data_IF_138027813112
#
_entry.id   IF_138027813112
#
_cell.length_a   1.000
_cell.length_b   1.000
_cell.length_c   1.000
_cell.angle_alpha   90.00
_cell.angle_beta   90.00
_cell.angle_gamma   90.00
#
_symmetry.space_group_name_H-M   'P 1'
#
loop_
_entity.id
_entity.type
_entity.pdbx_description
1 polymer ?
#
# COMPACT_ATOMS: atom_id res chain seq x y z
N UNK A 1 19.70 -8.39 -6.99
CA UNK A 1 19.36 -7.74 -7.80
C UNK A 1 17.92 -7.36 -7.14
N UNK A 2 17.66 -6.26 -6.63
CA UNK A 2 16.74 -5.88 -5.94
C UNK A 2 15.28 -5.30 -6.43
N UNK A 3 14.10 -5.44 -5.95
CA UNK A 3 12.80 -5.13 -6.66
C UNK A 3 12.24 -3.96 -7.17
N UNK A 4 13.40 -2.99 -7.07
CA UNK A 4 13.56 -1.43 -7.77
C UNK A 4 13.94 -1.99 -9.02
N UNK A 5 14.76 -3.11 -9.55
CA UNK A 5 15.22 -3.32 -11.41
C UNK A 5 13.83 -4.06 -11.76
N UNK A 6 12.87 -4.42 -11.20
CA UNK A 6 11.73 -5.10 -11.79
C UNK A 6 10.66 -4.02 -12.02
N UNK A 7 10.33 -2.93 -11.60
CA UNK A 7 9.76 -2.50 -11.44
C UNK A 7 10.40 -1.12 -12.42
N UNK A 8 11.45 -1.16 -12.44
CA UNK A 8 11.87 0.27 -14.15
C UNK A 8 11.77 -0.83 -15.38
N UNK A 9 11.77 -2.30 -15.55
CA UNK A 9 11.73 -2.92 -16.34
C UNK A 9 10.54 -3.29 -17.02
N UNK A 10 9.36 -3.36 -15.91
CA UNK A 10 7.84 -3.11 -16.10
C UNK A 10 7.53 -2.29 -16.41
N UNK A 11 7.75 -1.05 -16.48
CA UNK A 11 7.26 0.22 -16.96
C UNK A 11 7.96 0.50 -18.52
N UNK A 12 9.15 -0.21 -18.74
CA UNK A 12 9.18 -0.64 -20.13
C UNK A 12 8.56 -0.98 -20.88
N UNK A 13 7.88 -2.06 -20.10
CA UNK A 13 7.55 -3.30 -21.29
C UNK A 13 6.05 -2.86 -21.59
N UNK A 14 5.07 -2.02 -20.63
CA UNK A 14 3.84 -1.26 -20.66
C UNK A 14 4.11 -0.23 -22.05
N UNK A 15 4.94 0.08 -21.88
CA UNK A 15 5.32 1.38 -23.48
C UNK A 15 5.69 0.99 -24.45
N UNK A 16 6.18 -0.61 -24.47
CA UNK A 16 5.71 -1.35 -25.88
C UNK A 16 4.73 -1.77 -26.36
N UNK A 17 4.00 -2.61 -25.00
CA UNK A 17 2.51 -3.02 -25.55
C UNK A 17 1.99 -1.95 -25.98
N UNK A 18 1.77 -0.88 -25.38
CA UNK A 18 0.36 0.59 -25.97
C UNK A 18 1.14 0.95 -27.62
N UNK A 19 1.97 0.40 -28.08
CA UNK A 19 2.70 0.34 -28.99
C UNK A 19 2.28 -0.47 -30.26
N UNK A 20 1.97 -1.49 -29.63
CA UNK A 20 1.35 -2.94 -30.64
C UNK A 20 -0.16 -2.64 -31.17
N UNK A 21 -0.64 -2.00 -30.13
CA UNK A 21 -2.08 -2.51 -30.38
C UNK A 21 -3.01 -1.44 -31.39
N UNK A 22 -2.29 -0.48 -31.71
CA UNK A 22 -2.96 0.26 -32.81
C UNK A 22 -2.83 0.09 -34.10
N UNK A 23 -3.10 -1.33 -34.02
CA UNK A 23 -3.54 -1.54 -35.70
C UNK A 23 -4.99 -1.31 -35.85
N UNK A 24 -5.87 -0.10 -36.62
CA UNK A 24 -6.43 0.34 -37.33
C UNK A 24 -6.78 2.06 -37.44
N UNK A 25 -5.91 2.82 -37.88
CA UNK A 25 -5.50 3.50 -38.09
C UNK A 25 -4.68 4.30 -39.41
N UNK A 26 -5.64 4.51 -40.26
CA UNK A 26 -5.10 4.52 -41.61
C UNK A 26 -4.96 5.94 -41.78
N UNK A 27 -3.95 6.96 -41.52
CA UNK A 27 -3.54 8.32 -41.68
C UNK A 27 -2.27 8.30 -43.09
N UNK A 28 -3.31 8.69 -44.00
CA UNK A 28 -2.87 9.17 -45.04
C UNK A 28 -1.57 10.20 -44.96
N UNK A 29 -0.83 9.63 -44.90
CA UNK A 29 0.60 11.39 -44.80
C UNK A 29 1.30 11.44 -45.99
N UNK A 30 0.09 12.15 -47.05
CA UNK A 30 0.82 13.07 -48.34
C UNK A 30 2.19 13.75 -47.40
N UNK A 31 2.93 13.33 -47.63
CA UNK A 31 4.28 13.98 -47.12
C UNK A 31 5.29 14.52 -48.39
N UNK A 32 4.95 15.75 -48.70
CA UNK A 32 6.16 16.48 -49.71
C UNK A 32 7.34 16.30 -49.12
N UNK A 33 8.42 16.10 -50.06
CA UNK A 33 10.00 15.82 -49.86
C UNK A 33 10.35 17.15 -49.64
N UNK A 34 10.58 17.47 -48.10
CA UNK A 34 11.35 18.38 -47.82
C UNK A 34 11.61 19.13 -46.40
N UNK A 35 10.40 19.01 -45.77
CA UNK A 35 10.22 19.37 -44.29
C UNK A 35 10.26 17.87 -43.05
N UNK A 36 11.00 17.90 -42.23
CA UNK A 36 11.32 17.53 -40.88
C UNK A 36 9.82 18.01 -40.25
N UNK A 37 8.78 17.90 -40.45
CA UNK A 37 7.36 18.25 -39.71
C UNK A 37 7.18 16.54 -39.13
N UNK A 38 7.55 17.03 -37.84
CA UNK A 38 7.05 15.75 -36.62
C UNK A 38 5.89 15.58 -36.62
N UNK A 39 5.24 14.58 -37.14
CA UNK A 39 3.91 14.57 -36.84
C UNK A 39 3.13 14.87 -35.66
N UNK A 40 1.67 15.39 -35.62
CA UNK A 40 1.41 16.10 -34.89
C UNK A 40 1.14 15.02 -33.82
N UNK A 41 0.97 13.78 -33.92
CA UNK A 41 0.65 12.76 -32.74
C UNK A 41 2.48 12.30 -32.19
N UNK A 42 3.11 12.63 -32.88
CA UNK A 42 4.83 12.25 -32.26
C UNK A 42 5.20 13.35 -31.86
N UNK A 43 4.56 14.77 -32.00
CA UNK A 43 4.76 15.99 -30.95
C UNK A 43 3.89 15.45 -29.56
N UNK A 44 2.66 15.40 -29.64
CA UNK A 44 1.81 14.83 -28.95
C UNK A 44 2.20 13.45 -27.76
N UNK A 45 2.71 12.98 -28.41
CA UNK A 45 3.26 11.69 -27.40
C UNK A 45 4.65 12.05 -27.01
N UNK A 46 5.49 12.48 -27.39
CA UNK A 46 6.52 13.22 -26.84
C UNK A 46 5.87 14.44 -25.15
N UNK A 47 5.52 14.89 -25.80
CA UNK A 47 4.49 16.12 -24.68
C UNK A 47 4.40 15.14 -23.75
N UNK A 48 3.45 14.04 -23.74
CA UNK A 48 2.81 13.31 -22.75
C UNK A 48 3.85 12.63 -22.07
N UNK A 49 5.18 12.03 -22.54
CA UNK A 49 6.22 11.35 -21.80
C UNK A 49 6.66 12.32 -21.32
N UNK A 50 7.29 13.76 -21.81
CA UNK A 50 7.67 14.54 -20.72
C UNK A 50 6.93 14.79 -19.66
N UNK A 51 5.57 14.91 -19.54
CA UNK A 51 5.10 15.24 -19.16
C UNK A 51 4.23 13.91 -17.40
N UNK A 52 4.65 12.59 -17.95
CA UNK A 52 4.91 11.45 -16.95
C UNK A 52 6.32 11.37 -16.12
N UNK A 53 7.13 11.65 -16.58
CA UNK A 53 8.99 11.98 -16.51
C UNK A 53 8.68 13.10 -15.62
N UNK A 54 8.08 14.35 -15.63
CA UNK A 54 8.04 15.73 -14.87
C UNK A 54 7.02 14.66 -13.53
N UNK A 55 5.92 13.89 -13.36
CA UNK A 55 5.12 13.58 -12.48
C UNK A 55 6.13 12.32 -11.80
N UNK A 56 6.85 11.66 -12.35
CA UNK A 56 7.49 10.19 -11.34
C UNK A 56 8.64 10.92 -10.65
N UNK A 57 9.08 12.03 -11.31
CA UNK A 57 10.26 13.15 -10.46
C UNK A 57 9.48 13.48 -8.89
N UNK A 58 8.21 14.30 -9.21
CA UNK A 58 7.16 14.94 -8.18
C UNK A 58 7.08 13.90 -7.10
N UNK A 59 6.45 12.66 -7.76
CA UNK A 59 6.27 11.77 -7.38
C UNK A 59 7.40 11.18 -6.13
N UNK A 60 8.62 10.88 -6.53
CA UNK A 60 9.65 10.62 -5.93
C UNK A 60 10.08 11.38 -5.33
N UNK A 61 10.13 12.71 -4.98
CA UNK A 61 10.39 13.48 -4.20
C UNK A 61 9.25 13.86 -3.00
N UNK A 62 8.49 13.61 -3.33
CA UNK A 62 7.20 13.69 -2.16
C UNK A 62 7.31 12.23 -1.28
N UNK A 63 7.36 11.27 -1.95
CA UNK A 63 8.16 10.14 -1.24
C UNK A 63 9.08 9.92 -0.64
N UNK A 64 10.02 10.84 -0.71
CA UNK A 64 11.21 10.99 0.04
C UNK A 64 11.00 11.96 1.42
N UNK A 65 10.18 13.26 1.20
CA UNK A 65 9.83 13.66 2.01
C UNK A 65 8.48 13.06 3.34
N UNK A 66 8.20 12.56 3.02
CA UNK A 66 6.92 11.52 3.74
C UNK A 66 7.90 10.57 4.50
N UNK A 67 8.68 9.78 3.93
CA UNK A 67 9.63 8.95 4.06
C UNK A 67 10.66 9.60 5.35
N UNK A 68 10.93 10.90 5.39
CA UNK A 68 11.64 11.55 6.38
C UNK A 68 10.89 12.10 7.74
N UNK A 69 9.32 12.67 7.39
CA UNK A 69 8.87 12.68 8.12
C UNK A 69 8.24 11.50 9.10
N UNK A 70 8.10 10.31 8.68
CA UNK A 70 7.72 8.97 9.00
C UNK A 70 8.46 8.29 9.80
N UNK A 71 9.58 8.31 9.16
CA UNK A 71 11.03 7.52 10.31
C UNK A 71 10.78 7.99 11.21
N UNK A 72 11.34 8.91 11.77
CA UNK A 72 11.52 9.31 13.16
C UNK A 72 10.20 9.45 14.04
N UNK A 73 8.37 9.89 13.14
CA UNK A 73 7.71 9.42 13.92
C UNK A 73 6.62 8.32 14.21
N UNK A 74 6.76 6.83 13.13
CA UNK A 74 6.32 5.66 13.19
C UNK A 74 7.48 4.45 13.47
N UNK A 75 8.66 4.85 14.56
CA UNK A 75 9.10 3.33 14.00
C UNK A 75 8.98 2.24 14.59
N UNK A 76 8.41 2.24 15.40
CA UNK A 76 7.72 0.44 15.65
C UNK A 76 6.57 0.07 14.62
N UNK A 77 5.73 0.95 14.09
CA UNK A 77 4.88 0.64 12.61
C UNK A 77 5.80 0.11 11.69
N UNK A 78 6.75 0.79 11.66
CA UNK A 78 8.12 0.46 10.16
C UNK A 78 8.91 -0.50 10.75
N UNK A 79 8.80 -1.39 12.06
CA UNK A 79 9.24 -2.71 12.32
C UNK A 79 8.54 -3.80 11.55
N UNK A 80 7.06 -3.44 11.59
CA UNK A 80 6.37 -4.59 11.21
C UNK A 80 6.52 -4.83 9.44
N UNK A 81 7.03 -6.16 9.40
CA UNK A 81 7.14 -6.79 8.06
C UNK A 81 6.42 -6.44 6.89
N UNK A 82 6.57 -5.92 6.50
CA UNK A 82 5.82 -5.32 5.11
C UNK A 82 5.08 -4.15 5.69
N UNK A 83 5.39 -3.38 6.18
CA UNK A 83 4.92 -2.19 6.53
C UNK A 83 5.94 -0.94 6.14
N UNK A 84 6.02 -0.22 4.49
CA UNK A 84 7.00 0.66 4.08
C UNK A 84 6.55 1.63 4.95
N UNK A 85 7.69 2.92 4.75
CA UNK A 85 7.18 4.29 4.58
C UNK A 85 6.01 5.11 4.12
N UNK A 86 5.66 4.49 2.63
CA UNK A 86 4.17 4.85 2.23
C UNK A 86 2.45 4.45 2.80
N UNK A 87 3.34 2.81 3.56
CA UNK A 87 2.08 2.48 4.01
C UNK A 87 1.87 3.13 5.52
N UNK A 88 3.17 3.26 6.12
CA UNK A 88 2.85 3.43 7.70
C UNK A 88 2.93 5.06 7.82
N UNK A 89 2.93 5.82 6.52
CA UNK A 89 2.65 7.42 6.31
C UNK A 89 0.74 7.27 6.17
N UNK A 90 0.23 6.46 5.60
CA UNK A 90 -1.54 5.94 4.94
C UNK A 90 -1.50 5.52 6.62
N UNK A 91 -1.44 4.85 7.04
CA UNK A 91 -2.07 4.32 8.13
C UNK A 91 -1.92 5.51 9.51
N UNK A 92 -0.91 6.53 9.77
CA UNK A 92 -0.51 7.60 10.54
C UNK A 92 -1.97 8.20 10.44
N UNK A 93 -1.92 9.06 8.87
CA UNK A 93 -2.58 9.63 8.56
C UNK A 93 -4.03 9.64 8.47
N UNK A 94 -4.61 8.38 7.99
CA UNK A 94 -5.88 7.81 8.06
C UNK A 94 -6.19 7.47 9.32
N UNK A 95 -5.68 7.08 10.81
CA UNK A 95 -5.81 6.99 11.71
C UNK A 95 -6.02 7.99 12.83
N UNK A 96 -5.48 9.67 12.60
CA UNK A 96 -5.40 10.29 13.05
C UNK A 96 -5.48 10.92 14.83
N UNK A 97 -4.46 9.44 15.15
CA UNK A 97 -3.92 9.23 16.88
C UNK A 97 -4.95 8.14 16.56
N UNK A 98 -3.90 6.80 17.54
CA UNK A 98 -4.31 5.87 17.89
C UNK A 98 -4.79 5.62 19.25
N UNK A 99 -4.38 6.77 20.19
CA UNK A 99 -5.57 7.18 21.69
C UNK A 99 -6.61 7.39 21.49
N UNK A 100 -7.17 7.64 20.42
CA UNK A 100 -8.58 8.06 20.66
C UNK A 100 -9.72 6.78 20.30
N UNK A 101 -9.34 5.55 19.99
CA UNK A 101 -9.55 4.41 19.97
C UNK A 101 -9.62 3.47 21.49
N UNK A 102 -10.58 3.24 22.01
CA UNK A 102 -10.45 2.87 23.45
C UNK A 102 -9.84 1.17 23.45
N UNK A 103 -10.00 0.37 22.16
CA UNK A 103 -9.57 -0.94 21.92
C UNK A 103 -9.41 -1.15 21.18
N UNK A 104 -8.17 -1.94 20.52
CA UNK A 104 -7.80 -2.79 19.37
C UNK A 104 -9.04 -3.10 18.85
N UNK A 105 -9.94 -3.60 19.07
CA UNK A 105 -10.96 -3.99 18.66
C UNK A 105 -12.19 -2.94 18.06
N UNK A 106 -12.05 -1.63 18.84
CA UNK A 106 -12.41 -0.11 18.28
C UNK A 106 -11.98 0.22 17.37
N UNK A 107 -10.50 0.01 17.22
CA UNK A 107 -9.51 0.04 15.80
C UNK A 107 -9.48 -0.59 14.36
N UNK A 108 -10.18 -2.16 15.04
CA UNK A 108 -10.22 -3.12 13.93
C UNK A 108 -11.87 -3.00 13.63
N UNK A 109 -12.48 -2.57 13.81
CA UNK A 109 -13.70 -1.98 13.27
C UNK A 109 -13.47 -0.76 12.15
N UNK A 110 -13.10 0.44 13.03
CA UNK A 110 -12.34 1.36 12.31
C UNK A 110 -12.06 1.12 10.59
N UNK A 111 -10.93 0.38 10.94
CA UNK A 111 -10.34 0.01 9.31
C UNK A 111 -10.82 -1.52 8.58
N UNK A 112 -11.56 -1.98 9.18
CA UNK A 112 -12.37 -3.27 8.52
C UNK A 112 -12.19 -4.44 8.76
N UNK A 113 -10.94 -4.33 9.27
CA UNK A 113 -10.91 -6.25 9.88
C UNK A 113 -11.66 -6.99 10.77
N UNK A 114 -12.16 -5.86 11.56
CA UNK A 114 -13.23 -6.57 12.90
C UNK A 114 -14.03 -7.20 12.38
N UNK A 115 -14.14 -8.91 12.56
CA UNK A 115 -15.04 -9.96 11.72
C UNK A 115 -16.61 -9.47 12.07
N UNK A 116 -17.47 -9.57 10.92
CA UNK A 116 -18.77 -9.40 10.88
C UNK A 116 -19.29 -11.03 10.49
N UNK A 117 -20.19 -11.68 11.56
CA UNK A 117 -20.36 -12.99 11.57
C UNK A 117 -21.48 -12.79 10.06
N UNK A 118 -21.85 -14.12 9.41
CA UNK A 118 -23.49 -13.76 8.81
C UNK A 118 -23.47 -15.66 8.66
N UNK A 119 -24.64 -15.54 9.30
CA UNK A 119 -24.68 -17.16 9.73
C UNK A 119 -25.80 -17.56 8.20
N UNK A 120 -25.43 -18.66 7.86
CA UNK A 120 -26.08 -19.70 6.70
C UNK A 120 -26.37 -21.16 7.59
N UNK A 121 -27.34 -21.49 8.06
CA UNK A 121 -27.43 -22.67 8.52
C UNK A 121 -26.21 -23.36 9.59
N UNK A 122 -25.57 -24.26 9.46
CA UNK A 122 -24.58 -24.85 10.33
C UNK A 122 -23.25 -24.05 9.80
N UNK A 123 -23.13 -23.08 9.18
CA UNK A 123 -21.53 -22.43 8.71
C UNK A 123 -21.45 -20.35 8.88
N UNK A 124 -20.66 -20.82 10.05
CA UNK A 124 -20.34 -19.43 10.56
C UNK A 124 -19.47 -19.06 9.61
N UNK A 125 -19.77 -17.98 8.58
CA UNK A 125 -19.27 -16.90 7.71
C UNK A 125 -18.70 -15.30 8.19
N UNK A 126 -17.88 -15.42 8.14
CA UNK A 126 -17.64 -13.11 8.39
C UNK A 126 -17.86 -12.94 6.75
N UNK A 127 -18.59 -11.27 6.74
CA UNK A 127 -18.31 -10.45 5.78
C UNK A 127 -17.57 -9.49 6.25
N UNK A 128 -17.18 -8.88 4.96
CA UNK A 128 -16.40 -7.37 5.08
C UNK A 128 -17.20 -6.34 5.46
N UNK A 129 -16.54 -5.52 6.68
CA UNK A 129 -17.12 -4.13 6.64
C UNK A 129 -17.11 -3.08 5.77
N UNK A 130 -18.46 -2.56 5.16
CA UNK A 130 -17.93 -1.81 4.04
C UNK A 130 -18.23 -0.39 4.10
N UNK A 131 -18.98 0.12 5.70
CA UNK A 131 -18.60 1.06 6.46
C UNK A 131 -17.15 1.77 7.04
N UNK A 132 -16.18 1.15 6.59
CA UNK A 132 -15.03 1.26 7.50
C UNK A 132 -13.98 1.87 6.57
N UNK A 133 -12.72 2.82 6.99
CA UNK A 133 -11.77 2.87 6.33
C UNK A 133 -11.38 2.39 4.93
N UNK A 134 -11.76 2.40 4.02
CA UNK A 134 -11.17 1.54 2.72
C UNK A 134 -9.50 1.86 2.27
N UNK A 135 -9.20 2.86 2.76
CA UNK A 135 -7.35 3.25 2.42
C UNK A 135 -6.65 2.46 3.55
N UNK A 136 -7.55 2.87 5.31
CA UNK A 136 -6.60 1.66 6.13
C UNK A 136 -6.66 0.20 5.84
N UNK A 137 -7.72 -0.07 5.02
CA UNK A 137 -7.98 -1.16 4.96
C UNK A 137 -7.23 -1.86 3.67
N UNK A 138 -6.96 -1.36 2.83
CA UNK A 138 -5.79 -1.27 1.38
C UNK A 138 -4.59 -0.99 2.06
N UNK A 139 -4.44 -0.23 3.07
CA UNK A 139 -2.88 -0.66 3.53
C UNK A 139 -2.40 -2.04 4.36
N UNK A 140 -3.48 -2.05 5.17
CA UNK A 140 -3.45 -3.37 6.07
C UNK A 140 -3.78 -4.88 4.77
N UNK A 141 -3.95 -4.66 4.26
CA UNK A 141 -3.68 -5.52 2.98
C UNK A 141 -2.91 -5.62 2.23
N UNK A 142 -2.52 -4.66 1.76
CA UNK A 142 -0.75 -4.16 1.08
C UNK A 142 -0.02 -5.45 2.05
N UNK A 143 0.14 -4.90 2.78
CA UNK A 143 1.08 -5.35 4.10
C UNK A 143 0.59 -6.57 4.45
N UNK A 144 -0.29 -7.36 4.52
CA UNK A 144 -0.76 -8.80 4.95
C UNK A 144 -0.09 -9.34 3.63
N UNK A 145 -0.39 -9.17 2.20
CA UNK A 145 0.29 -9.64 0.93
C UNK A 145 1.64 -10.03 1.06
N UNK A 146 2.37 -8.54 1.45
CA UNK A 146 3.87 -9.20 1.58
C UNK A 146 4.74 -10.09 3.00
N UNK A 147 3.86 -10.11 3.82
CA UNK A 147 3.61 -10.89 5.10
C UNK A 147 3.44 -12.03 4.60
N UNK A 148 2.47 -12.41 3.99
CA UNK A 148 2.39 -13.89 3.19
C UNK A 148 3.25 -14.27 2.12
N UNK A 149 4.07 -13.68 1.36
CA UNK A 149 5.08 -13.75 0.57
C UNK A 149 6.28 -14.15 1.65
N UNK A 150 6.79 -12.75 2.49
CA UNK A 150 8.19 -12.87 3.12
C UNK A 150 8.16 -13.06 4.19
N UNK A 151 6.83 -13.33 5.11
CA UNK A 151 7.47 -13.41 6.64
C UNK A 151 6.89 -14.98 6.99
N UNK A 152 8.32 -15.93 7.80
CA UNK A 152 7.55 -17.27 7.61
C UNK A 152 6.58 -17.75 8.83
N UNK A 153 6.43 -16.09 9.54
CA UNK A 153 5.65 -16.66 10.94
C UNK A 153 4.13 -16.38 10.17
N UNK A 154 3.74 -15.77 9.23
CA UNK A 154 2.85 -15.00 8.60
C UNK A 154 2.60 -16.42 7.87
N UNK A 155 3.81 -16.79 7.29
CA UNK A 155 3.13 -18.07 6.21
C UNK A 155 2.29 -19.53 7.02
N UNK A 156 3.11 -19.53 8.27
CA UNK A 156 3.29 -20.49 8.99
C UNK A 156 1.53 -20.86 9.39
N UNK A 157 1.12 -19.42 10.13
CA UNK A 157 0.08 -19.03 10.65
C UNK A 157 -1.49 -19.51 9.39
N UNK A 158 -0.65 -18.85 7.83
CA UNK A 158 -1.69 -19.26 6.97
C UNK A 158 -2.02 -20.57 6.54
N UNK A 159 -1.01 -21.50 6.65
CA UNK A 159 -1.28 -22.90 6.63
C UNK A 159 -1.88 -23.92 7.44
N UNK A 160 -1.65 -23.26 9.15
CA UNK A 160 -2.65 -23.73 9.95
C UNK A 160 -3.87 -23.39 9.85
N UNK A 161 -4.15 -22.24 9.52
CA UNK A 161 -5.58 -21.88 9.23
C UNK A 161 -6.00 -22.34 8.11
N UNK A 162 -5.61 -22.96 7.05
CA UNK A 162 -6.07 -23.48 5.64
C UNK A 162 -6.23 -25.43 6.75
N UNK A 163 -5.23 -25.55 7.24
CA UNK A 163 -5.11 -27.11 7.82
C UNK A 163 -6.60 -26.77 8.51
N UNK A 164 -7.29 -25.61 9.51
CA UNK A 164 -8.44 -25.57 10.15
C UNK A 164 -9.35 -25.99 9.26
N UNK A 165 -9.31 -25.88 8.36
CA UNK A 165 -10.35 -25.41 7.07
C UNK A 165 -11.04 -24.53 6.74
N UNK A 166 -10.13 -23.23 6.91
CA UNK A 166 -10.47 -22.41 6.12
C UNK A 166 -9.79 -22.02 4.77
N UNK A 167 -11.04 -21.25 3.87
CA UNK A 167 -10.50 -20.88 2.99
C UNK A 167 -9.43 -20.22 2.43
N UNK A 168 -8.19 -19.74 1.55
CA UNK A 168 -7.25 -19.01 0.96
C UNK A 168 -7.68 -17.30 1.72
N UNK A 169 -9.25 -17.05 1.34
CA UNK A 169 -9.87 -15.95 1.78
C UNK A 169 -9.97 -15.35 3.26
N UNK A 170 -10.42 -16.60 3.88
CA UNK A 170 -10.61 -16.84 5.23
C UNK A 170 -8.99 -16.67 6.29
N UNK A 171 -8.28 -17.20 5.93
CA UNK A 171 -6.94 -16.93 6.44
C UNK A 171 -6.18 -15.76 6.20
N UNK A 172 -6.84 -15.60 4.91
CA UNK A 172 -6.31 -13.79 4.54
C UNK A 172 -6.53 -12.89 5.39
N UNK A 173 -8.08 -12.98 5.77
CA UNK A 173 -8.76 -12.17 6.26
C UNK A 173 -8.28 -11.90 8.05
N UNK A 174 -8.44 -13.48 8.60
CA UNK A 174 -7.32 -13.36 9.95
C UNK A 174 -6.03 -13.26 10.10
N UNK A 175 -5.57 -13.15 8.51
CA UNK A 175 -3.92 -12.60 9.01
C UNK A 175 -4.05 -11.24 8.90
N UNK A 176 -4.54 -10.27 7.91
CA UNK A 176 -5.42 -9.17 8.04
C UNK A 176 -5.61 -8.30 9.88
N UNK A 177 -6.57 -9.63 10.44
CA UNK A 177 -7.19 -9.39 11.46
C UNK A 177 -5.93 -8.90 12.66
N UNK A 178 -5.17 -10.35 12.82
CA UNK A 178 -3.94 -10.32 13.59
C UNK A 178 -3.05 -8.84 13.21
N UNK A 179 -2.65 -8.72 11.91
CA UNK A 179 -2.16 -7.43 11.44
C UNK A 179 -2.42 -6.14 12.43
N UNK A 180 -3.76 -6.25 12.15
CA UNK A 180 -4.69 -5.04 13.04
C UNK A 180 -4.33 -4.40 14.24
N UNK A 181 -4.49 -5.74 15.37
CA UNK A 181 -3.64 -5.60 16.14
C UNK A 181 -2.06 -5.49 16.49
N UNK A 182 -1.02 -6.05 16.25
CA UNK A 182 -0.27 -5.10 15.51
C UNK A 182 0.27 -4.04 15.48
N UNK A 183 -0.23 -3.61 14.09
CA UNK A 183 -0.49 -2.35 13.74
C UNK A 183 -0.66 -1.31 15.31
N UNK A 184 -2.18 -1.64 15.75
CA UNK A 184 -2.61 -0.75 16.75
C UNK A 184 -1.55 -0.94 17.97
N UNK A 185 -1.06 -2.13 18.62
CA UNK A 185 0.10 -1.83 19.55
C UNK A 185 1.48 -1.18 18.81
N UNK A 186 1.76 -1.19 17.82
CA UNK A 186 3.03 -0.48 17.50
C UNK A 186 2.27 1.34 17.37
N UNK A 187 1.45 1.62 16.54
CA UNK A 187 0.89 3.05 17.22
C UNK A 187 0.63 3.86 18.11
N UNK A 188 0.30 3.28 19.27
CA UNK A 188 -0.07 3.27 20.33
C UNK A 188 1.79 3.50 21.49
N UNK A 189 3.08 2.24 21.16
CA UNK A 189 4.06 2.23 21.35
C UNK A 189 4.87 3.83 20.82
N UNK A 190 4.50 4.27 19.40
CA UNK A 190 5.09 5.00 18.83
C UNK A 190 4.38 6.61 19.63
N UNK A 191 2.93 6.88 19.62
CA UNK A 191 2.33 8.05 20.26
C UNK A 191 2.98 8.19 21.71
N UNK A 192 3.57 7.54 22.71
CA UNK A 192 3.85 7.14 24.03
C UNK A 192 5.35 7.75 24.07
N UNK A 193 5.43 7.52 22.68
CA UNK A 193 7.74 7.43 22.72
C UNK A 193 7.44 9.43 21.92
N UNK A 194 6.94 9.51 21.49
CA UNK A 194 6.18 10.76 20.94
C UNK A 194 5.76 11.67 22.03
N UNK A 195 5.14 11.32 22.74
CA UNK A 195 4.68 12.40 23.88
C UNK A 195 6.06 12.45 24.93
N UNK A 196 6.60 11.12 25.06
CA UNK A 196 7.43 11.35 26.11
C UNK A 196 9.01 12.29 25.56
N UNK A 197 8.87 12.41 24.65
CA UNK A 197 10.11 13.05 23.99
C UNK A 197 9.66 14.79 23.57
N UNK A 198 8.38 14.69 23.72
CA UNK A 198 7.88 16.52 23.26
C UNK A 198 7.84 17.09 24.71
N UNK A 199 7.51 15.89 26.27
CA UNK A 199 7.67 16.37 27.56
C UNK A 199 9.64 16.77 27.73
N UNK A 200 10.58 16.65 27.10
CA UNK A 200 11.47 16.99 27.46
C UNK A 200 12.12 16.19 28.06
N UNK A 201 11.96 14.88 28.24
CA UNK A 201 12.71 13.78 29.29
C UNK A 201 13.84 12.97 28.35
N UNK A 202 13.82 13.50 27.37
CA UNK A 202 15.37 13.25 26.45
C UNK A 202 16.09 13.79 26.45
N UNK A 203 16.81 13.99 27.09
CA UNK A 203 18.46 14.35 27.16
C UNK A 203 19.29 13.64 28.56
N UNK A 204 19.14 12.32 28.85
CA UNK A 204 19.94 11.66 29.70
C UNK A 204 21.28 10.24 28.55
N UNK A 205 22.07 10.73 28.91
CA UNK A 205 23.44 10.28 28.25
C UNK A 205 23.31 9.93 26.35
#
# INVERSE_FOLDING_TARGET
MGSRERIATAGSAMSARVAQRSGHVRYSTTSEPGRPSVSMEARLARELVARCRGLTSHVDELEDEIQALVIPLAPSLLAICGCGALSAAKIVGETAGAQRFRSKDAFARHNGTAPIPVWSANHVRHRLNRASTRQLNAALHRIALTQARHDPSARAYLDRRRAGGNTSTEAMRCLKRRLSDAVFRALIADAAAFDLKARGFGRLT
#
